data_IF_844542625551
#
_entry.id   IF_844542625551
#
_cell.length_a   1.000
_cell.length_b   1.000
_cell.length_c   1.000
_cell.angle_alpha   90.00
_cell.angle_beta   90.00
_cell.angle_gamma   90.00
#
_symmetry.space_group_name_H-M   'P 1'
#
loop_
_entity.id
_entity.type
_entity.pdbx_description
1 polymer ?
#
# COMPACT_ATOMS: atom_id res chain seq x y z
N UNK A 1 10.47 19.57 14.94
CA UNK A 1 9.96 18.43 14.49
C UNK A 1 9.27 16.76 15.56
N UNK A 2 8.22 16.50 15.01
CA UNK A 2 8.26 15.21 15.88
C UNK A 2 9.16 14.05 15.78
N UNK A 3 9.75 14.00 17.29
CA UNK A 3 10.23 12.48 16.76
C UNK A 3 9.91 11.49 16.25
N UNK A 4 10.03 10.35 15.71
CA UNK A 4 9.50 9.19 15.02
C UNK A 4 8.79 8.60 16.20
N UNK A 5 10.32 8.23 17.71
CA UNK A 5 9.33 7.38 18.80
C UNK A 5 7.97 7.83 18.60
N UNK A 6 7.47 8.92 18.55
CA UNK A 6 6.33 9.40 18.77
C UNK A 6 5.28 9.39 17.75
N UNK A 7 5.71 8.85 16.46
CA UNK A 7 4.73 8.55 15.26
C UNK A 7 3.70 7.24 16.04
N UNK A 8 2.56 6.75 15.88
CA UNK A 8 1.94 6.17 16.44
C UNK A 8 1.02 5.41 14.54
N UNK A 9 1.03 6.21 13.62
CA UNK A 9 0.32 6.25 12.31
C UNK A 9 0.92 5.48 11.29
N UNK A 10 0.59 4.25 10.94
CA UNK A 10 1.40 3.55 9.51
C UNK A 10 0.15 3.71 8.44
N UNK A 11 1.06 4.48 7.29
CA UNK A 11 0.29 4.58 5.96
C UNK A 11 1.08 3.96 5.47
N UNK A 12 0.51 2.89 4.68
CA UNK A 12 1.25 2.14 3.39
C UNK A 12 0.67 1.68 1.95
N UNK A 13 1.43 2.22 1.13
CA UNK A 13 0.84 2.16 -0.16
C UNK A 13 1.49 1.07 -0.88
N UNK A 14 0.71 0.13 -0.87
CA UNK A 14 1.02 -1.35 -1.76
C UNK A 14 1.21 -0.87 -3.10
N UNK A 15 2.89 -1.41 -3.58
CA UNK A 15 3.51 -1.21 -4.99
C UNK A 15 3.08 -2.56 -5.88
N UNK A 16 3.01 -1.76 -7.01
CA UNK A 16 2.16 -2.51 -7.99
C UNK A 16 2.69 -2.75 -9.51
N UNK A 17 4.07 -1.93 -9.39
CA UNK A 17 4.89 -1.52 -10.77
C UNK A 17 6.23 -0.65 -10.30
N UNK A 18 6.78 -0.87 -11.32
CA UNK A 18 8.21 -0.08 -10.90
C UNK A 18 8.42 1.42 -11.61
N UNK A 19 8.48 2.22 -11.56
CA UNK A 19 8.69 3.42 -11.89
C UNK A 19 10.42 3.79 -12.28
N UNK A 20 10.45 3.89 -13.10
CA UNK A 20 12.33 3.96 -13.64
C UNK A 20 12.84 5.16 -13.55
N UNK A 21 11.93 6.11 -13.71
CA UNK A 21 12.18 7.74 -13.92
C UNK A 21 11.89 8.48 -15.02
N UNK A 22 11.53 9.41 -15.28
CA UNK A 22 11.64 10.45 -16.62
C UNK A 22 11.35 11.70 -16.36
N UNK A 23 11.68 12.33 -17.98
CA UNK A 23 11.53 13.97 -17.86
C UNK A 23 9.75 14.31 -17.41
N UNK A 24 8.82 13.36 -17.41
CA UNK A 24 7.49 13.72 -17.72
C UNK A 24 7.15 13.24 -16.03
N UNK A 25 7.88 12.57 -15.09
CA UNK A 25 7.79 12.68 -13.92
C UNK A 25 6.57 11.70 -13.08
N UNK A 26 6.70 10.51 -14.17
CA UNK A 26 5.94 9.46 -14.24
C UNK A 26 4.52 9.49 -15.52
N UNK A 27 4.45 10.47 -15.80
CA UNK A 27 3.68 10.82 -16.70
C UNK A 27 3.02 10.38 -17.64
N UNK A 28 4.42 9.72 -18.13
CA UNK A 28 4.74 8.53 -19.48
C UNK A 28 4.49 7.36 -18.98
N UNK A 29 3.59 6.45 -19.56
CA UNK A 29 3.79 4.91 -19.43
C UNK A 29 5.25 4.60 -19.67
N UNK A 30 6.18 4.78 -20.53
CA UNK A 30 7.46 4.27 -21.04
C UNK A 30 8.14 4.62 -19.62
N UNK A 31 8.18 5.58 -18.78
CA UNK A 31 8.87 5.54 -17.56
C UNK A 31 8.26 4.59 -16.49
N UNK A 32 7.79 3.36 -17.09
CA UNK A 32 7.41 2.19 -16.10
C UNK A 32 7.20 1.26 -16.42
N UNK A 33 8.00 -0.05 -15.69
CA UNK A 33 7.84 -1.07 -15.94
C UNK A 33 6.79 -1.95 -15.36
N UNK A 34 5.71 -2.07 -16.23
CA UNK A 34 4.42 -3.00 -16.13
C UNK A 34 4.39 -4.22 -16.78
N UNK A 35 3.32 -4.88 -16.07
CA UNK A 35 2.96 -6.22 -16.74
C UNK A 35 2.00 -5.84 -17.95
N UNK A 36 1.54 -6.93 -18.57
CA UNK A 36 1.08 -6.34 -19.96
C UNK A 36 -0.51 -6.53 -19.43
N UNK A 37 -1.40 -7.31 -18.42
CA UNK A 37 -2.28 -6.32 -18.07
C UNK A 37 -2.67 -5.19 -17.22
N UNK A 38 -1.48 -4.27 -17.28
CA UNK A 38 -1.57 -2.98 -16.10
C UNK A 38 -1.50 -2.19 -17.38
N UNK A 39 -1.58 -2.44 -18.40
CA UNK A 39 -2.01 -0.84 -19.49
C UNK A 39 -2.82 -0.08 -19.60
N UNK A 40 -2.24 1.37 -19.26
CA UNK A 40 -2.73 2.21 -19.05
C UNK A 40 -3.33 2.34 -17.65
N UNK A 41 -3.10 1.29 -16.54
CA UNK A 41 -3.15 1.86 -15.15
C UNK A 41 -1.88 2.59 -14.59
N UNK A 42 -1.20 3.33 -15.01
CA UNK A 42 0.21 3.95 -14.38
C UNK A 42 -0.28 5.50 -13.70
N UNK A 43 -1.63 5.85 -14.32
CA UNK A 43 -2.13 7.11 -13.55
C UNK A 43 -2.81 6.57 -12.22
N UNK A 44 -3.08 5.56 -12.01
CA UNK A 44 -3.81 4.78 -10.98
C UNK A 44 -2.61 4.43 -9.63
N UNK A 45 -1.68 4.39 -10.24
CA UNK A 45 -0.47 4.00 -9.49
C UNK A 45 0.48 5.41 -8.99
N UNK A 46 0.49 6.38 -9.98
CA UNK A 46 0.51 7.82 -9.31
C UNK A 46 -0.49 8.54 -8.39
N UNK A 47 -1.68 7.99 -8.86
CA UNK A 47 -3.13 8.25 -7.45
C UNK A 47 -2.79 7.52 -5.99
N UNK A 48 -2.08 6.20 -6.15
CA UNK A 48 -2.30 5.89 -5.04
C UNK A 48 -0.89 6.31 -4.21
N UNK A 49 0.03 6.93 -4.35
CA UNK A 49 1.15 7.72 -4.21
C UNK A 49 1.00 9.05 -3.69
N UNK A 50 -0.02 9.64 -4.59
CA UNK A 50 -0.25 10.95 -4.05
C UNK A 50 -1.51 10.98 -2.76
N UNK A 51 -2.04 9.68 -3.10
CA UNK A 51 -3.21 9.55 -1.70
C UNK A 51 -2.37 9.06 -0.38
N UNK A 52 -1.48 8.44 -0.34
CA UNK A 52 -0.15 8.17 0.73
C UNK A 52 0.50 9.21 1.17
N UNK A 53 1.11 10.42 0.05
CA UNK A 53 1.36 11.42 0.56
C UNK A 53 0.42 12.33 0.88
N UNK A 54 -0.39 12.79 0.86
CA UNK A 54 -1.59 13.27 0.87
C UNK A 54 -1.74 13.10 2.63
N UNK A 55 -2.04 11.93 3.12
CA UNK A 55 -2.36 11.10 4.41
C UNK A 55 -1.21 11.45 4.84
N UNK A 56 -0.01 11.24 4.22
CA UNK A 56 1.21 11.52 5.31
C UNK A 56 1.38 13.09 5.97
N UNK A 57 1.10 14.08 4.72
CA UNK A 57 0.79 15.37 5.05
C UNK A 57 -0.12 15.96 6.33
N UNK A 58 -1.13 15.35 6.44
CA UNK A 58 -2.73 15.21 7.55
C UNK A 58 -2.19 14.66 8.57
N UNK A 59 -1.27 13.89 8.77
CA UNK A 59 -1.36 13.38 10.13
C UNK A 59 0.47 13.41 11.13
N UNK A 60 0.49 14.48 11.69
CA UNK A 60 1.76 14.84 11.86
C UNK A 60 2.43 13.00 12.78
N UNK A 61 1.47 12.38 13.18
CA UNK A 61 2.02 11.51 13.85
C UNK A 61 2.52 9.81 12.78
N UNK A 62 2.38 10.22 11.83
CA UNK A 62 2.23 9.31 10.49
C UNK A 62 3.49 8.70 9.80
N UNK A 63 4.04 7.74 9.41
CA UNK A 63 5.03 7.30 8.76
C UNK A 63 4.51 6.85 7.19
N UNK A 64 5.16 6.96 6.37
CA UNK A 64 4.69 6.47 5.07
C UNK A 64 5.52 5.55 4.61
N UNK A 65 5.14 4.15 4.45
CA UNK A 65 5.79 2.94 3.64
C UNK A 65 5.12 2.87 2.50
N UNK A 66 6.56 2.87 1.31
CA UNK A 66 5.72 2.04 -0.01
C UNK A 66 6.93 1.06 0.09
N UNK A 67 5.53 -0.13 -0.25
CA UNK A 67 5.79 -1.53 0.33
C UNK A 67 5.80 -2.22 -1.39
N UNK A 68 7.07 -2.75 -1.21
CA UNK A 68 6.78 -3.38 -2.68
C UNK A 68 8.39 -4.17 -3.04
N UNK A 69 8.55 -5.35 -3.37
CA UNK A 69 9.89 -5.89 -3.27
C UNK A 69 10.23 -6.04 -4.63
N UNK A 70 11.15 -7.18 -5.25
CA UNK A 70 11.81 -6.96 -6.48
C UNK A 70 11.07 -8.59 -7.42
N UNK A 71 9.79 -7.64 -7.86
CA UNK A 71 8.79 -8.25 -8.63
C UNK A 71 9.29 -8.79 -10.30
N UNK A 72 10.49 -7.60 -10.94
CA UNK A 72 11.00 -8.03 -12.11
C UNK A 72 12.26 -7.79 -12.43
N UNK A 73 13.26 -8.65 -11.14
CA UNK A 73 14.17 -8.84 -11.25
C UNK A 73 15.03 -9.23 -12.89
N UNK A 74 14.76 -9.42 -13.67
CA UNK A 74 15.06 -9.94 -15.08
C UNK A 74 14.94 -8.68 -15.84
N UNK A 75 14.21 -7.40 -15.59
CA UNK A 75 14.77 -6.46 -15.96
C UNK A 75 15.24 -5.25 -15.59
N UNK A 76 15.15 -5.44 -14.18
CA UNK A 76 16.03 -4.30 -12.79
C UNK A 76 16.11 -4.70 -11.59
N UNK A 77 17.29 -4.25 -11.42
CA UNK A 77 17.70 -4.26 -10.16
C UNK A 77 16.41 -3.14 -8.58
N UNK A 78 16.39 -2.22 -9.39
CA UNK A 78 14.85 -1.20 -8.45
C UNK A 78 13.46 -1.95 -7.80
N UNK A 79 13.79 -2.00 -6.83
CA UNK A 79 12.37 -2.30 -6.22
C UNK A 79 11.11 -1.61 -6.46
N UNK A 80 10.14 -1.78 -5.66
CA UNK A 80 8.77 -1.70 -6.49
C UNK A 80 8.45 -0.54 -5.43
N UNK A 81 8.65 -0.30 -4.24
CA UNK A 81 8.82 0.50 -2.96
C UNK A 81 10.23 1.44 -3.22
N UNK A 82 11.38 0.74 -3.62
CA UNK A 82 12.11 2.81 -3.63
C UNK A 82 11.46 3.05 -5.26
N UNK A 83 10.94 2.45 -5.84
CA UNK A 83 10.60 3.31 -7.11
C UNK A 83 9.30 4.27 -6.76
N UNK A 84 8.46 3.91 -6.24
CA UNK A 84 7.36 4.73 -5.49
C UNK A 84 7.92 6.16 -4.96
N UNK A 85 9.05 5.44 -4.04
CA UNK A 85 9.68 6.45 -3.71
C UNK A 85 10.03 7.94 -4.12
N UNK A 86 10.90 7.30 -4.99
CA UNK A 86 11.62 8.36 -5.95
C UNK A 86 10.10 8.80 -6.81
N UNK A 87 9.46 7.77 -7.86
CA UNK A 87 8.51 9.18 -8.22
C UNK A 87 8.11 10.13 -7.39
N UNK A 88 7.03 9.88 -5.84
CA UNK A 88 6.91 10.77 -4.94
C UNK A 88 8.35 11.82 -4.88
N UNK A 89 9.46 11.79 -4.83
CA UNK A 89 10.81 12.43 -4.92
C UNK A 89 10.50 13.53 -6.09
N UNK A 90 10.61 12.91 -7.18
CA UNK A 90 10.44 13.66 -8.53
C UNK A 90 9.63 14.49 -8.67
N UNK A 91 8.25 14.32 -8.13
CA UNK A 91 7.20 14.87 -8.43
C UNK A 91 6.76 16.17 -6.61
N UNK A 92 8.07 16.07 -6.11
CA UNK A 92 7.94 16.84 -5.20
C UNK A 92 6.96 16.99 -4.27
N UNK A 93 7.23 15.58 -3.96
CA UNK A 93 6.28 14.75 -2.96
C UNK A 93 4.57 15.59 -3.19
N UNK A 94 3.80 15.84 -4.34
CA UNK A 94 2.84 16.45 -5.14
C UNK A 94 2.66 17.51 -4.17
N UNK A 95 3.21 18.88 -4.24
CA UNK A 95 2.85 19.97 -3.11
C UNK A 95 2.69 20.16 -1.86
N UNK A 96 3.50 18.90 -1.44
CA UNK A 96 3.42 18.49 0.29
C UNK A 96 4.61 18.79 0.80
N UNK A 97 6.07 19.25 0.38
CA UNK A 97 7.59 19.02 0.45
C UNK A 97 7.85 19.60 1.54
N UNK A 98 7.50 21.10 1.72
CA UNK A 98 7.30 22.16 3.30
C UNK A 98 6.99 21.26 4.29
N UNK A 99 5.94 20.14 4.14
CA UNK A 99 5.09 19.95 5.66
C UNK A 99 5.68 18.39 6.11
N UNK A 100 6.08 17.88 4.48
CA UNK A 100 6.86 16.69 5.18
C UNK A 100 8.02 16.34 5.74
N UNK A 101 8.69 15.94 6.64
CA UNK A 101 9.86 15.82 7.44
C UNK A 101 10.32 14.24 5.98
N UNK A 102 11.69 14.31 5.84
CA UNK A 102 11.99 12.48 4.58
C UNK A 102 12.27 11.80 5.36
N UNK A 103 12.45 11.92 6.51
CA UNK A 103 12.47 10.47 8.01
C UNK A 103 11.25 10.40 7.73
N UNK A 104 10.35 10.53 7.40
CA UNK A 104 8.54 10.03 7.43
C UNK A 104 8.88 9.11 6.61
N UNK A 105 9.40 9.07 4.96
CA UNK A 105 8.87 8.39 4.01
C UNK A 105 10.13 7.44 3.88
N UNK A 106 9.41 6.03 4.07
CA UNK A 106 9.85 4.76 3.98
C UNK A 106 9.72 3.67 2.38
N UNK A 107 10.99 3.24 2.45
CA UNK A 107 10.57 2.35 1.33
C UNK A 107 10.83 0.69 1.80
N UNK A 108 10.21 -0.16 1.59
CA UNK A 108 10.54 -1.18 2.18
C UNK A 108 10.05 -2.29 1.05
N UNK A 109 11.51 -3.00 0.83
CA UNK A 109 11.95 -3.56 -0.33
C UNK A 109 11.74 -5.19 -1.21
N UNK A 110 11.07 -5.97 0.48
CA UNK A 110 10.71 -7.23 0.04
C UNK A 110 9.47 -7.85 0.06
N UNK A 111 8.66 -7.48 0.17
CA UNK A 111 7.09 -7.39 -0.11
C UNK A 111 6.75 -8.04 -1.23
N UNK A 112 6.73 -9.36 -1.48
CA UNK A 112 6.43 -10.21 -2.33
C UNK A 112 4.38 -10.07 -3.27
N UNK A 113 3.75 -9.59 -2.32
CA UNK A 113 2.53 -9.94 -2.07
C UNK A 113 1.65 -8.90 -1.45
N UNK A 114 0.62 -9.03 -1.50
CA UNK A 114 -0.44 -7.92 -0.66
C UNK A 114 -0.72 -8.20 0.91
N UNK A 115 -0.30 -9.64 0.99
CA UNK A 115 -0.20 -9.63 2.77
C UNK A 115 1.04 -9.49 3.71
N UNK A 116 2.25 -9.63 2.81
CA UNK A 116 3.87 -9.07 3.14
C UNK A 116 3.90 -7.53 2.93
N UNK A 117 3.33 -6.98 2.06
CA UNK A 117 3.14 -5.25 2.11
C UNK A 117 2.58 -4.78 3.57
N UNK A 118 1.38 -5.46 4.11
CA UNK A 118 1.13 -4.84 5.30
C UNK A 118 2.33 -5.35 6.46
N UNK A 119 2.51 -7.13 6.39
CA UNK A 119 3.20 -7.83 7.45
C UNK A 119 4.82 -7.14 7.44
N UNK A 120 5.66 -6.72 6.90
CA UNK A 120 6.93 -6.00 6.02
C UNK A 120 6.79 -4.41 6.71
N UNK A 121 5.81 -3.60 6.44
CA UNK A 121 5.34 -2.53 6.82
C UNK A 121 5.11 -2.26 8.51
N UNK A 122 4.59 -3.11 9.03
CA UNK A 122 4.60 -3.27 10.59
C UNK A 122 5.64 -3.65 10.92
N UNK A 123 6.94 -4.60 10.90
CA UNK A 123 8.08 -4.12 11.14
C UNK A 123 9.17 -3.24 10.43
N UNK A 124 8.85 -2.83 9.60
CA UNK A 124 10.03 -1.44 8.85
C UNK A 124 9.28 -0.41 10.35
N UNK A 125 7.95 -0.05 10.42
CA UNK A 125 7.79 0.81 11.36
C UNK A 125 7.93 0.71 12.87
N UNK A 126 8.07 -0.71 13.28
CA UNK A 126 8.56 -0.54 14.78
C UNK A 126 10.00 -0.53 14.24
N UNK A 127 10.83 -0.96 13.51
CA UNK A 127 12.59 -0.89 13.18
C UNK A 127 12.60 0.77 13.60
N UNK A 128 12.02 1.61 12.75
CA UNK A 128 11.69 3.25 12.57
C UNK A 128 11.51 3.90 14.36
N UNK A 129 10.39 3.32 14.77
CA UNK A 129 9.79 4.22 15.68
C UNK A 129 10.38 3.69 17.51
N UNK A 130 10.83 2.31 17.27
CA UNK A 130 10.80 1.26 18.39
C UNK A 130 9.59 0.67 18.89
N UNK A 131 8.27 1.24 18.31
CA UNK A 131 6.66 0.66 18.91
C UNK A 131 5.72 -0.02 17.77
N UNK A 132 4.67 -1.23 17.63
CA UNK A 132 4.10 -0.80 16.53
C UNK A 132 3.19 0.24 16.86
N UNK A 133 2.35 0.89 15.62
CA UNK A 133 1.64 1.34 14.95
C UNK A 133 -0.05 0.94 16.00
N UNK A 134 -0.47 1.99 16.47
CA UNK A 134 -2.09 2.42 16.93
C UNK A 134 -2.94 2.36 15.60
N UNK A 135 -2.22 2.69 14.76
CA UNK A 135 -3.53 3.10 13.27
C UNK A 135 -3.20 2.37 12.53
N UNK A 136 -3.43 1.69 11.17
CA UNK A 136 -2.74 1.64 10.02
C UNK A 136 -3.82 2.39 9.05
N UNK A 137 -3.44 2.46 7.90
CA UNK A 137 -4.12 2.95 6.73
C UNK A 137 -3.36 2.28 5.50
N UNK A 138 -3.82 1.33 4.34
CA UNK A 138 -3.77 1.00 3.47
C UNK A 138 -4.11 1.80 2.42
N UNK A 139 -3.10 1.66 1.25
CA UNK A 139 -3.13 2.83 -0.05
C UNK A 139 -3.35 1.80 -0.80
N UNK A 140 -4.10 1.24 -2.30
CA UNK A 140 -4.38 0.09 -2.45
C UNK A 140 -5.49 0.13 -3.88
N UNK A 141 -5.67 -1.09 -4.11
CA UNK A 141 -6.84 -1.20 -5.49
C UNK A 141 -7.90 -1.35 -4.48
N UNK A 142 -8.88 -1.20 -4.45
CA UNK A 142 -10.14 -0.83 -4.26
C UNK A 142 -10.90 -2.59 -4.40
N UNK A 143 -10.43 -3.05 -5.83
CA UNK A 143 -11.07 -4.38 -5.44
C UNK A 143 -10.35 -5.50 -4.87
N UNK A 144 -9.28 -5.10 -3.95
CA UNK A 144 -8.47 -5.62 -2.96
C UNK A 144 -8.96 -5.64 -1.56
N UNK A 145 -10.16 -4.97 -0.97
CA UNK A 145 -10.52 -4.04 -0.16
C UNK A 145 -11.12 -5.41 0.93
N UNK A 146 -11.53 -6.30 0.15
CA UNK A 146 -11.96 -7.29 0.96
C UNK A 146 -11.15 -8.12 1.63
N UNK A 147 -10.02 -8.74 0.39
CA UNK A 147 -9.25 -9.04 1.24
C UNK A 147 -8.29 -8.64 1.93
N UNK A 148 -7.86 -7.44 1.97
CA UNK A 148 -7.11 -7.06 3.26
C UNK A 148 -8.44 -6.98 4.58
N UNK A 149 -9.65 -6.34 4.73
CA UNK A 149 -10.43 -6.63 5.46
C UNK A 149 -10.70 -7.72 5.89
N UNK A 150 -10.63 -8.49 5.29
CA UNK A 150 -10.87 -10.45 5.71
C UNK A 150 -10.17 -11.11 6.22
N UNK A 151 -8.94 -10.70 5.49
CA UNK A 151 -7.73 -11.88 5.24
C UNK A 151 -6.86 -11.00 5.93
N UNK A 152 -5.90 -10.09 5.45
CA UNK A 152 -4.39 -9.84 5.82
C UNK A 152 -4.69 -8.71 7.26
N UNK A 153 -5.06 -8.46 7.05
CA UNK A 153 -5.52 -7.48 8.54
C UNK A 153 -5.75 -8.59 10.32
N UNK A 154 -7.09 -9.42 9.47
CA UNK A 154 -7.23 -10.31 10.84
C UNK A 154 -5.72 -11.31 11.06
N UNK A 155 -5.20 -11.53 9.81
CA UNK A 155 -3.59 -12.43 10.13
C UNK A 155 -2.46 -11.95 10.81
N UNK A 156 -2.92 -10.43 10.85
CA UNK A 156 -1.74 -9.86 11.75
C UNK A 156 -2.38 -9.03 12.82
N UNK A 157 -3.28 -9.59 13.28
CA UNK A 157 -3.90 -9.09 14.36
C UNK A 157 -4.29 -7.92 14.28
N UNK A 158 -4.73 -7.49 13.02
CA UNK A 158 -5.40 -5.85 13.29
C UNK A 158 -6.72 -6.47 12.86
N UNK A 159 -7.59 -6.19 13.98
CA UNK A 159 -8.81 -6.32 13.88
C UNK A 159 -9.55 -5.55 13.55
N UNK A 160 -10.37 -5.52 12.94
CA UNK A 160 -11.67 -4.34 12.29
C UNK A 160 -12.70 -4.52 13.18
N UNK A 161 -13.20 -3.36 14.00
CA UNK A 161 -13.59 -2.73 15.04
C UNK A 161 -15.49 -3.41 14.65
N UNK A 162 -16.02 -3.69 13.32
CA UNK A 162 -17.02 -4.03 13.12
C UNK A 162 -17.17 -5.57 13.43
N UNK A 163 -16.18 -6.08 14.09
CA UNK A 163 -16.63 -7.87 14.76
C UNK A 163 -16.86 -7.92 16.03
N UNK A 164 -16.69 -6.29 16.73
CA UNK A 164 -16.98 -6.75 18.15
C UNK A 164 -18.64 -6.24 18.39
N UNK A 165 -18.70 -7.42 18.07
CA UNK A 165 -20.14 -7.41 18.93
C UNK A 165 -20.74 -7.57 20.23
N UNK A 166 -21.21 -5.98 20.65
CA UNK A 166 -21.32 -6.08 22.09
C UNK A 166 -20.99 -4.32 22.24
N UNK A 167 -21.89 -3.50 22.42
CA UNK A 167 -22.14 -2.13 23.02
C UNK A 167 -21.26 -1.13 21.95
N UNK A 168 -22.10 0.06 21.72
CA UNK A 168 -21.78 1.44 21.86
C UNK A 168 -21.81 2.26 20.51
N UNK A 169 -22.58 2.85 19.42
CA UNK A 169 -21.94 3.90 18.39
C UNK A 169 -20.35 3.79 18.18
N UNK A 170 -19.10 3.11 17.32
CA UNK A 170 -18.58 3.36 16.90
C UNK A 170 -17.91 4.19 16.66
N UNK A 171 -17.20 5.52 17.05
CA UNK A 171 -17.16 6.73 16.94
C UNK A 171 -15.95 6.66 15.18
N UNK A 172 -16.28 7.60 14.63
CA UNK A 172 -15.06 7.15 13.03
C UNK A 172 -14.04 7.14 13.67
N UNK A 173 -13.33 8.12 15.00
CA UNK A 173 -12.12 8.62 15.12
C UNK A 173 -11.59 7.06 15.92
N UNK A 174 -12.76 6.07 16.68
CA UNK A 174 -11.78 4.76 17.17
C UNK A 174 -11.16 3.70 16.08
N UNK A 175 -11.65 3.95 14.54
CA UNK A 175 -10.99 3.26 13.60
C UNK A 175 -9.49 2.93 13.42
N UNK A 176 -8.88 1.58 14.35
CA UNK A 176 -7.86 1.26 13.78
C UNK A 176 -7.16 1.00 12.42
N UNK A 177 -7.70 0.50 11.71
CA UNK A 177 -7.51 0.21 10.67
C UNK A 177 -8.20 0.95 9.14
N UNK A 178 -7.67 1.43 8.26
CA UNK A 178 -8.78 2.36 7.11
C UNK A 178 -7.87 1.62 5.57
N UNK A 179 -8.62 1.65 4.49
CA UNK A 179 -8.26 1.28 3.29
C UNK A 179 -9.25 2.41 2.22
N UNK A 180 -7.90 3.35 1.88
CA UNK A 180 -7.78 4.21 0.45
C UNK A 180 -8.11 2.95 -0.80
N UNK A 181 -9.19 2.48 -1.59
CA UNK A 181 -8.99 2.02 -2.34
C UNK A 181 -9.15 2.44 -3.96
N UNK A 182 -8.77 2.12 -4.67
CA UNK A 182 -8.44 3.53 -5.78
C UNK A 182 -8.48 2.17 -6.85
N UNK A 183 -9.79 2.30 -7.48
CA UNK A 183 -9.15 1.56 -8.93
C UNK A 183 -9.04 2.47 -10.28
N UNK A 184 -8.48 1.84 -11.76
CA UNK A 184 -8.19 1.95 -12.73
C UNK A 184 -9.42 2.27 -13.16
N UNK A 185 -9.78 3.60 -14.20
CA UNK A 185 -11.38 3.81 -14.75
C UNK A 185 -11.92 2.13 -15.64
N UNK A 186 -13.19 2.74 -15.69
CA UNK A 186 -13.16 1.18 -16.24
C UNK A 186 -12.95 1.17 -17.84
N UNK A 187 -13.04 2.07 -18.50
CA UNK A 187 -12.25 2.28 -19.75
C UNK A 187 -10.94 1.56 -20.01
N UNK A 188 -10.44 1.58 -19.03
CA UNK A 188 -8.85 1.13 -18.70
C UNK A 188 -8.84 -0.22 -18.41
N UNK A 189 -9.78 -1.16 -17.07
CA UNK A 189 -9.87 -2.24 -16.52
C UNK A 189 -11.51 -2.33 -16.03
N UNK A 190 -12.08 -3.44 -16.53
CA UNK A 190 -13.30 -3.30 -16.62
C UNK A 190 -13.54 -4.04 -14.87
N UNK A 191 -14.22 -3.34 -13.83
CA UNK A 191 -14.83 -3.96 -12.77
C UNK A 191 -15.15 -5.48 -12.53
N UNK A 192 -15.81 -6.38 -13.76
CA UNK A 192 -16.16 -7.86 -13.64
C UNK A 192 -14.75 -8.25 -13.82
N UNK A 193 -14.10 -8.40 -14.58
CA UNK A 193 -12.54 -8.26 -15.01
C UNK A 193 -11.73 -8.33 -13.27
N UNK A 194 -11.81 -7.12 -12.96
CA UNK A 194 -10.99 -7.19 -11.49
C UNK A 194 -11.68 -8.14 -10.32
N UNK A 195 -12.71 -7.98 -10.31
CA UNK A 195 -13.55 -8.94 -9.29
C UNK A 195 -13.42 -10.30 -9.75
N UNK A 196 -13.07 -11.08 -11.19
CA UNK A 196 -13.34 -12.34 -11.50
C UNK A 196 -11.96 -12.73 -11.55
N UNK A 197 -10.81 -11.61 -11.53
CA UNK A 197 -9.87 -12.18 -11.00
C UNK A 197 -9.19 -12.10 -9.53
N UNK A 198 -9.73 -11.26 -8.79
CA UNK A 198 -9.91 -10.99 -7.15
C UNK A 198 -10.42 -12.22 -6.63
N UNK A 199 -12.01 -12.67 -6.98
CA UNK A 199 -12.08 -14.09 -6.45
C UNK A 199 -11.47 -15.00 -6.40
N UNK A 200 -11.02 -15.23 -7.80
CA UNK A 200 -10.17 -16.70 -8.44
C UNK A 200 -8.96 -17.04 -7.90
N UNK A 201 -8.07 -15.68 -7.52
CA UNK A 201 -6.59 -15.56 -7.41
C UNK A 201 -6.57 -14.88 -6.54
N UNK A 202 -7.43 -14.35 -5.55
CA UNK A 202 -7.17 -13.16 -4.22
C UNK A 202 -7.44 -14.14 -3.20
N UNK A 203 -8.68 -13.52 -3.01
CA UNK A 203 -9.46 -13.34 -1.52
C UNK A 203 -9.65 -15.00 -2.00
N UNK A 204 -10.04 -15.33 -2.49
CA UNK A 204 -10.65 -16.98 -2.38
C UNK A 204 -9.54 -17.70 -1.75
N UNK A 205 -8.42 -17.52 -2.26
CA UNK A 205 -7.25 -18.55 -1.84
C UNK A 205 -6.72 -17.96 -0.71
N UNK A 206 -7.07 -16.82 -0.06
CA UNK A 206 -6.36 -16.23 1.11
C UNK A 206 -7.69 -16.18 2.49
N UNK A 207 -8.32 -16.77 1.74
CA UNK A 207 -9.40 -17.44 2.87
C UNK A 207 -9.28 -18.72 3.50
N UNK A 208 -9.02 -19.74 2.44
CA UNK A 208 -8.33 -20.55 2.44
C UNK A 208 -6.92 -20.96 3.40
N UNK A 209 -6.11 -19.93 3.16
CA UNK A 209 -4.88 -19.88 4.18
C UNK A 209 -4.17 -18.67 4.33
N UNK A 210 -4.78 -18.22 5.80
CA UNK A 210 -4.60 -16.59 5.95
C UNK A 210 -3.41 -16.34 6.35
N UNK A 211 -2.29 -17.15 6.46
CA UNK A 211 -1.19 -17.24 6.91
C UNK A 211 -0.30 -17.04 5.72
N UNK A 212 -0.28 -17.19 4.57
CA UNK A 212 0.37 -17.63 3.07
C UNK A 212 1.65 -18.69 3.63
N UNK A 213 0.94 -20.36 3.97
CA UNK A 213 1.74 -21.14 4.10
C UNK A 213 1.76 -21.98 3.29
N UNK A 214 0.70 -22.18 2.21
CA UNK A 214 0.65 -22.92 1.50
C UNK A 214 0.95 -22.44 0.41
N UNK A 215 0.97 -23.59 -1.25
CA UNK A 215 1.85 -23.05 -2.04
C UNK A 215 0.87 -22.53 -3.20
N UNK A 216 -0.18 -22.55 -2.53
CA UNK A 216 -1.37 -21.63 -3.50
C UNK A 216 -1.34 -20.55 -3.80
N UNK A 217 -1.23 -19.73 -2.61
CA UNK A 217 -1.06 -18.36 -2.43
C UNK A 217 0.47 -17.92 -2.56
N UNK A 218 1.70 -18.33 -1.97
CA UNK A 218 2.64 -18.24 -2.20
C UNK A 218 3.22 -18.67 -4.00
N UNK A 219 3.55 -17.33 -4.27
CA UNK A 219 3.93 -17.33 -5.84
C UNK A 219 5.52 -17.04 -6.02
#
# INVERSE_FOLDING_TARGET
MTSLAHCNHLVIVCCHAIYLGGPTHGASEDEWLIEPFQDGETPTFIQHVKSGVAKLAEDPLAILVFSGGPTKKQKTNLREGESYLNLAKDNNLFSHSSSISPDRLIAETHATDSYQNVLFSLVRFKEHTGSYPKKVTVVTHEFKRKRFMECHFPAVGLIPLSKREGEGRISVSDQRIAVIGINPPEDVTSKEYLSIGEERSGIGLWREDLYGVGTRVLK
#
